data_IF_814398104225
#
_entry.id   IF_814398104225
#
_cell.length_a   1.000
_cell.length_b   1.000
_cell.length_c   1.000
_cell.angle_alpha   90.00
_cell.angle_beta   90.00
_cell.angle_gamma   90.00
#
_symmetry.space_group_name_H-M   'P 1'
#
loop_
_entity.id
_entity.type
_entity.pdbx_description
1 polymer ?
#
# COMPACT_ATOMS: atom_id res chain seq x y z
N UNK A 1 20.34 -11.73 -6.44
CA UNK A 1 19.32 -12.65 -6.90
C UNK A 1 17.94 -12.59 -6.01
N UNK A 2 18.02 -11.45 -5.63
CA UNK A 2 16.64 -11.27 -4.32
C UNK A 2 15.54 -10.12 -4.88
N UNK A 3 15.84 -9.34 -5.85
CA UNK A 3 14.70 -8.38 -5.94
C UNK A 3 13.52 -8.53 -6.80
N UNK A 4 13.72 -9.58 -7.98
CA UNK A 4 12.38 -10.02 -8.81
C UNK A 4 11.41 -11.06 -7.85
N UNK A 5 11.62 -12.13 -7.21
CA UNK A 5 10.82 -12.63 -6.58
C UNK A 5 10.06 -12.21 -5.56
N UNK A 6 10.41 -10.80 -4.98
CA UNK A 6 9.89 -10.14 -3.83
C UNK A 6 8.32 -9.33 -4.55
N UNK A 7 9.00 -8.59 -6.06
CA UNK A 7 8.07 -7.98 -6.40
C UNK A 7 7.04 -8.82 -6.80
N UNK A 8 7.52 -9.78 -7.61
CA UNK A 8 6.38 -11.05 -7.53
C UNK A 8 5.11 -11.48 -7.00
N UNK A 9 5.88 -11.52 -5.84
CA UNK A 9 4.98 -11.68 -4.59
C UNK A 9 3.93 -11.14 -4.27
N UNK A 10 4.44 -9.35 -4.37
CA UNK A 10 3.94 -8.61 -4.06
C UNK A 10 2.52 -7.97 -4.88
N UNK A 11 3.21 -8.28 -6.27
CA UNK A 11 2.29 -8.14 -7.80
C UNK A 11 0.72 -9.28 -7.39
N UNK A 12 0.93 -10.64 -6.84
CA UNK A 12 0.15 -11.27 -6.19
C UNK A 12 -0.86 -11.02 -5.17
N UNK A 13 -0.27 -10.20 -3.82
CA UNK A 13 -1.17 -10.08 -3.10
C UNK A 13 -2.25 -9.12 -3.26
N UNK A 14 -1.89 -8.05 -4.55
CA UNK A 14 -2.93 -7.14 -4.69
C UNK A 14 -4.40 -7.40 -5.69
N UNK A 15 -4.42 -8.85 -6.13
CA UNK A 15 -5.00 -8.84 -7.18
C UNK A 15 -6.27 -9.51 -6.67
N UNK A 16 -6.38 -8.60 -5.26
CA UNK A 16 -8.18 -8.75 -4.90
C UNK A 16 -8.92 -7.87 -4.65
N UNK A 17 -9.66 -7.61 -5.78
CA UNK A 17 -11.18 -6.67 -5.71
C UNK A 17 -11.85 -6.49 -4.14
N UNK A 18 -11.94 -7.59 -3.26
CA UNK A 18 -12.36 -7.95 -2.00
C UNK A 18 -12.14 -6.96 -1.17
N UNK A 19 -10.92 -6.19 -1.63
CA UNK A 19 -10.66 -5.22 -0.27
C UNK A 19 -9.47 -5.31 0.20
N UNK A 20 -8.68 -4.30 0.71
CA UNK A 20 -7.27 -4.34 0.82
C UNK A 20 -7.11 -5.08 2.58
N UNK A 21 -6.10 -6.03 2.91
CA UNK A 21 -5.85 -5.89 4.22
C UNK A 21 -4.82 -5.17 4.92
N UNK A 22 -4.80 -5.09 5.90
CA UNK A 22 -3.92 -4.37 6.84
C UNK A 22 -2.74 -4.59 6.35
N UNK A 23 -2.12 -6.13 6.38
CA UNK A 23 -0.94 -6.90 6.33
C UNK A 23 -0.74 -6.27 5.07
N UNK A 24 -1.14 -6.14 3.31
CA UNK A 24 -1.24 -5.77 2.76
C UNK A 24 -1.09 -4.37 2.20
N UNK A 25 -1.46 -3.60 3.37
CA UNK A 25 -1.06 -2.02 3.26
C UNK A 25 0.02 -1.87 3.93
N UNK A 26 0.61 -2.28 4.74
CA UNK A 26 1.73 -2.61 5.74
C UNK A 26 2.65 -2.67 4.59
N UNK A 27 2.88 -3.78 4.00
CA UNK A 27 3.70 -4.18 2.57
C UNK A 27 4.02 -3.15 2.06
N UNK A 28 2.85 -2.88 1.28
CA UNK A 28 2.94 -1.64 0.28
C UNK A 28 3.82 -0.32 0.88
N UNK A 29 3.88 0.25 2.06
CA UNK A 29 4.34 0.92 2.37
C UNK A 29 6.11 0.98 2.40
N UNK A 30 6.01 -0.09 3.13
CA UNK A 30 7.61 -1.11 2.95
C UNK A 30 8.43 -0.63 1.63
N UNK A 31 7.51 -1.34 0.81
CA UNK A 31 7.86 -1.12 -0.48
C UNK A 31 8.43 0.86 -0.99
N UNK A 32 7.35 0.87 -0.81
CA UNK A 32 7.23 2.75 -0.49
C UNK A 32 8.40 3.46 -0.14
N UNK A 33 9.32 2.80 0.89
CA UNK A 33 9.48 3.83 2.11
C UNK A 33 9.13 4.55 2.54
N UNK A 34 7.57 4.25 2.89
CA UNK A 34 6.64 5.24 3.44
C UNK A 34 6.47 4.77 4.73
N UNK A 35 5.41 5.72 6.04
CA UNK A 35 5.55 5.35 7.07
C UNK A 35 4.07 6.11 7.04
N UNK A 36 2.91 5.05 7.87
CA UNK A 36 1.48 5.65 7.76
C UNK A 36 1.47 7.27 7.52
N UNK A 37 2.11 8.20 8.26
CA UNK A 37 2.11 9.55 8.22
C UNK A 37 2.18 10.26 7.37
N UNK A 38 3.63 9.38 6.55
CA UNK A 38 3.66 9.82 5.24
C UNK A 38 2.65 9.64 4.09
N UNK A 39 2.07 8.66 4.42
CA UNK A 39 0.51 8.22 3.03
C UNK A 39 -0.43 8.83 3.57
N UNK A 40 -0.28 9.48 5.22
CA UNK A 40 -1.45 10.46 5.11
C UNK A 40 -1.24 11.85 4.34
N UNK A 41 -0.13 11.81 4.56
CA UNK A 41 0.21 13.99 4.23
C UNK A 41 0.23 13.76 3.08
N UNK A 42 0.92 12.91 1.87
CA UNK A 42 0.42 12.33 0.57
C UNK A 42 -0.40 12.93 0.18
N UNK A 43 -1.48 11.97 0.64
CA UNK A 43 -3.01 12.37 0.51
C UNK A 43 -3.85 13.66 0.52
N UNK A 44 -3.23 14.16 2.06
CA UNK A 44 -3.73 15.08 2.33
C UNK A 44 -5.00 14.55 3.40
N UNK A 45 -4.83 13.28 4.07
CA UNK A 45 -5.62 13.12 4.71
C UNK A 45 -5.12 13.09 6.55
N UNK A 46 -5.87 13.04 7.71
CA UNK A 46 -5.19 13.17 8.80
C UNK A 46 -4.53 11.69 9.36
N UNK A 47 -3.65 11.69 9.78
CA UNK A 47 -2.63 10.65 10.28
C UNK A 47 -3.88 9.56 10.98
N UNK A 48 -4.80 9.88 11.93
CA UNK A 48 -5.88 9.64 12.66
C UNK A 48 -6.84 8.45 11.88
N UNK A 49 -7.50 9.48 11.03
CA UNK A 49 -8.03 8.66 9.20
C UNK A 49 -7.63 7.60 9.25
N UNK A 50 -6.17 7.07 8.76
CA UNK A 50 -5.24 6.20 8.34
C UNK A 50 -5.11 4.91 9.11
N UNK A 51 -5.00 5.31 10.62
CA UNK A 51 -4.58 4.43 11.93
C UNK A 51 -6.33 3.95 11.66
N UNK A 52 -7.35 4.49 11.91
CA UNK A 52 -8.73 3.82 12.21
C UNK A 52 -9.24 2.66 10.82
N UNK A 53 -8.56 3.21 9.43
CA UNK A 53 -8.94 2.19 8.30
C UNK A 53 -8.20 1.16 8.84
N UNK A 54 -6.38 0.60 9.40
CA UNK A 54 -5.93 0.13 9.43
C UNK A 54 -6.05 -0.75 10.92
N UNK A 55 -6.63 -0.01 11.99
CA UNK A 55 -7.19 -0.95 13.31
C UNK A 55 -8.94 -1.29 13.29
N UNK A 56 -9.36 -0.75 12.08
CA UNK A 56 -10.83 -1.33 11.37
C UNK A 56 -10.12 -2.69 10.45
N UNK A 57 -9.71 -2.78 9.82
CA UNK A 57 -9.21 -3.32 8.58
C UNK A 57 -9.98 -3.02 7.42
N UNK A 58 -11.44 -1.52 7.32
CA UNK A 58 -11.96 -0.90 6.59
C UNK A 58 -11.30 -0.05 5.72
N UNK A 59 -10.26 -0.06 4.61
CA UNK A 59 -9.83 0.65 3.48
C UNK A 59 -11.21 1.13 2.77
N UNK A 60 -10.92 2.52 2.30
CA UNK A 60 -11.52 2.91 1.04
C UNK A 60 -11.17 2.05 0.05
N UNK A 61 -12.20 1.78 -0.70
CA UNK A 61 -11.64 0.94 -2.41
C UNK A 61 -10.91 1.20 -3.43
N UNK A 62 -10.57 2.77 -2.91
CA UNK A 62 -9.74 3.10 -4.35
C UNK A 62 -8.06 2.89 -3.38
N UNK A 63 -7.75 2.69 -2.03
CA UNK A 63 -6.59 2.76 -1.25
C UNK A 63 -5.59 2.00 -2.19
N UNK A 64 -6.19 0.27 -2.26
CA UNK A 64 -5.44 -0.42 -2.68
C UNK A 64 -4.99 -0.18 -4.19
N UNK A 65 -5.94 0.01 -5.24
CA UNK A 65 -5.34 0.66 -6.66
C UNK A 65 -4.31 1.88 -6.54
N UNK A 66 -4.34 2.90 -5.37
CA UNK A 66 -3.69 3.99 -5.20
C UNK A 66 -1.73 3.18 -5.06
N UNK A 67 -2.11 2.56 -4.27
CA UNK A 67 -0.90 2.03 -3.70
C UNK A 67 -0.32 1.00 -4.63
N UNK A 68 -1.22 0.57 -5.55
CA UNK A 68 -1.10 -0.70 -6.26
C UNK A 68 0.01 -0.03 -7.21
N UNK A 69 -0.37 1.06 -8.17
CA UNK A 69 0.13 1.97 -9.06
C UNK A 69 1.16 2.59 -8.49
N UNK A 70 1.72 3.48 -6.96
CA UNK A 70 2.54 4.18 -6.88
C UNK A 70 3.54 2.51 -6.53
N UNK A 71 3.36 1.74 -5.91
CA UNK A 71 4.95 0.46 -5.96
C UNK A 71 4.86 0.04 -7.95
N UNK A 72 4.12 0.41 -8.29
CA UNK A 72 4.29 0.00 -9.64
C UNK A 72 5.37 1.06 -10.76
N UNK A 73 5.03 2.46 -10.61
CA UNK A 73 6.15 3.40 -10.91
C UNK A 73 7.47 4.07 -9.90
N UNK A 74 7.06 3.48 -8.70
CA UNK A 74 8.55 3.40 -7.94
C UNK A 74 9.53 2.01 -8.53
N UNK A 75 8.73 0.97 -9.16
CA UNK A 75 9.22 0.05 -8.99
C UNK A 75 10.06 -0.02 -10.51
N UNK A 76 9.60 0.62 -11.62
CA UNK A 76 9.35 0.68 -12.74
C UNK A 76 10.99 2.33 -13.31
N UNK A 77 11.04 2.85 -11.97
CA UNK A 77 11.53 4.17 -12.00
C UNK A 77 12.87 3.60 -11.29
N UNK A 78 13.35 2.62 -10.66
CA UNK A 78 14.73 2.38 -9.78
C UNK A 78 15.20 1.34 -10.63
#
# INVERSE_FOLDING_TARGET
MQNADAVRDVHLHFANIAGMKAQDFSCALSVLAWSQAEFARRLGVDPTTVSRWVGSGKFPKWVGEYLRLAVLVKTALD
#
